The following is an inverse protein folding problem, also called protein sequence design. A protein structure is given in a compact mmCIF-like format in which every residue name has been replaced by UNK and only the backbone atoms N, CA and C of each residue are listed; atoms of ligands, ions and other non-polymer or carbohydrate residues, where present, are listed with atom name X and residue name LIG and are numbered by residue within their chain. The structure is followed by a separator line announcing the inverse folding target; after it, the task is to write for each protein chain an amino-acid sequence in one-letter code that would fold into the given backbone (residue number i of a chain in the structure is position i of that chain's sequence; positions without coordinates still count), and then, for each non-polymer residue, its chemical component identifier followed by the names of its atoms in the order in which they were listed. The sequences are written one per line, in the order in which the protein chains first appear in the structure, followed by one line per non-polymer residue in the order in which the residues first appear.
data_IF_501921505496
#
_entry.id   IF_501921505496
#
_cell.length_a   1.000
_cell.length_b   1.000
_cell.length_c   1.000
_cell.angle_alpha   90.00
_cell.angle_beta   90.00
_cell.angle_gamma   90.00
#
_symmetry.space_group_name_H-M   'P 1'
#
loop_
_entity.id
_entity.type
_entity.pdbx_description
1 polymer ?
#
# COMPACT_ATOMS: atom_id res chain seq x y z
N UNK A 1 11.73 -11.37 16.04
CA UNK A 1 10.35 -10.99 15.52
C UNK A 1 10.55 -10.16 14.80
N UNK A 2 10.70 -10.29 13.44
CA UNK A 2 9.94 -9.03 12.51
C UNK A 2 8.82 -8.23 12.43
N UNK A 3 9.16 -6.78 12.73
CA UNK A 3 7.83 -6.36 12.55
C UNK A 3 6.88 -6.56 11.53
N UNK A 4 5.52 -6.71 11.24
CA UNK A 4 4.91 -6.38 10.22
C UNK A 4 4.42 -5.01 9.24
N UNK A 5 4.76 -5.09 8.35
CA UNK A 5 5.00 -3.80 7.20
C UNK A 5 3.35 -3.61 7.08
N UNK A 6 3.11 -2.28 7.31
CA UNK A 6 1.72 -1.48 7.07
C UNK A 6 2.15 -1.02 5.48
N UNK A 7 0.94 -0.75 4.38
CA UNK A 7 0.93 0.33 3.39
C UNK A 7 0.01 1.20 3.70
N UNK A 8 -0.99 0.59 4.35
CA UNK A 8 -2.28 1.41 3.95
C UNK A 8 -2.94 1.60 5.55
N UNK A 9 -3.98 2.36 6.10
CA UNK A 9 -4.53 2.39 6.61
C UNK A 9 -5.74 2.93 6.66
N UNK A 10 -6.75 2.35 6.16
CA UNK A 10 -8.04 3.43 5.65
C UNK A 10 -9.03 3.54 6.65
N UNK A 11 -9.68 4.68 7.29
CA UNK A 11 -10.44 4.81 8.12
C UNK A 11 -12.42 5.02 7.30
N UNK A 12 -13.32 5.07 8.20
CA UNK A 12 -14.33 4.76 8.02
C UNK A 12 -14.65 4.14 6.68
N UNK A 13 -14.09 2.42 6.72
CA UNK A 13 -14.13 1.32 6.24
C UNK A 13 -15.92 0.97 6.63
N UNK A 14 -17.38 1.05 5.45
CA UNK A 14 -17.61 0.40 5.38
C UNK A 14 -18.68 -0.65 4.80
N UNK A 15 -17.63 -1.37 3.37
CA UNK A 15 -17.67 -2.18 2.75
C UNK A 15 -16.46 -3.08 2.92
N UNK A 16 -15.83 -3.34 4.26
CA UNK A 16 -14.41 -4.32 4.56
C UNK A 16 -15.24 -4.88 5.70
N UNK A 17 -16.16 -5.15 6.14
CA UNK A 17 -17.14 -6.02 7.20
C UNK A 17 -18.39 -5.13 7.54
N UNK A 18 -18.83 -5.17 8.71
CA UNK A 18 -20.21 -4.68 9.08
C UNK A 18 -19.80 -3.51 10.09
N UNK A 19 -20.30 -2.49 9.63
CA UNK A 19 -20.29 -1.11 10.62
C UNK A 19 -19.23 -0.46 9.83
N UNK A 20 -18.88 0.56 10.96
CA UNK A 20 -17.60 1.53 10.67
C UNK A 20 -16.46 0.93 10.95
N UNK A 21 -15.61 1.01 10.45
CA UNK A 21 -14.18 0.21 9.95
C UNK A 21 -12.91 0.72 10.07
N UNK A 22 -11.85 0.69 10.80
CA UNK A 22 -10.67 0.92 10.52
C UNK A 22 -10.06 -0.14 9.97
N UNK A 23 -9.64 -0.35 8.58
CA UNK A 23 -9.01 -1.46 8.11
C UNK A 23 -7.72 -1.06 8.30
N UNK A 24 -6.50 -1.81 8.53
CA UNK A 24 -5.32 -1.92 8.47
C UNK A 24 -4.73 -3.07 7.34
N UNK A 25 -3.97 -2.72 6.06
CA UNK A 25 -3.25 -3.26 4.85
C UNK A 25 -2.60 -3.32 5.02
N UNK A 26 -1.62 -4.93 5.25
CA UNK A 26 -0.28 -5.73 5.50
C UNK A 26 0.14 -5.81 4.15
N UNK A 27 1.22 -5.49 4.12
CA UNK A 27 2.55 -6.21 2.82
C UNK A 27 2.96 -7.45 3.01
N UNK A 28 3.14 -8.23 2.36
CA UNK A 28 2.75 -9.97 2.15
C UNK A 28 1.79 -10.47 1.74
N UNK A 29 1.39 -11.06 0.75
CA UNK A 29 0.46 -11.48 -0.18
C UNK A 29 1.12 -12.88 -0.75
N UNK A 30 0.97 -14.13 -0.46
CA UNK A 30 1.41 -15.18 -0.90
C UNK A 30 0.86 -15.28 -2.52
N UNK A 31 -0.13 -14.97 -2.12
CA UNK A 31 -1.24 -15.29 -3.76
C UNK A 31 -0.68 -14.25 -5.13
N UNK A 32 -1.14 -14.63 -6.09
CA UNK A 32 -0.69 -13.49 -7.28
C UNK A 32 -2.01 -13.72 -8.41
N UNK A 33 -2.81 -13.19 -7.85
CA UNK A 33 -4.83 -13.50 -8.27
C UNK A 33 -4.15 -12.41 -9.42
N UNK A 34 -5.09 -13.05 -10.58
CA UNK A 34 -5.33 -11.97 -12.50
C UNK A 34 -5.48 -10.52 -12.07
N UNK A 35 -6.25 -10.38 -11.01
CA UNK A 35 -7.42 -9.59 -10.84
C UNK A 35 -7.08 -9.15 -9.21
N UNK A 36 -5.85 -8.91 -8.72
CA UNK A 36 -5.47 -8.51 -7.57
C UNK A 36 -5.78 -6.77 -7.47
N UNK A 37 -6.78 -6.62 -6.45
CA UNK A 37 -7.10 -4.58 -6.11
C UNK A 37 -6.31 -4.41 -6.01
N UNK A 38 -4.92 -4.96 -4.81
CA UNK A 38 -3.96 -4.58 -4.05
C UNK A 38 -2.68 -5.01 -4.43
N UNK A 39 -2.36 -4.91 -5.42
CA UNK A 39 -1.10 -5.56 -6.05
C UNK A 39 0.16 -5.00 -5.42
N UNK A 40 0.34 -3.58 -5.04
CA UNK A 40 1.02 -3.01 -3.80
C UNK A 40 1.43 -4.11 -2.39
N UNK A 41 0.24 -4.80 -1.80
CA UNK A 41 0.09 -5.53 -0.89
C UNK A 41 1.07 -6.89 -1.16
N UNK A 42 1.28 -7.47 -2.39
CA UNK A 42 1.79 -8.39 -2.62
C UNK A 42 3.13 -9.05 -2.45
N UNK A 43 4.44 -7.67 -2.41
CA UNK A 43 5.74 -7.54 -1.84
C UNK A 43 5.39 -7.55 -0.17
N UNK A 44 6.38 -8.57 0.37
CA UNK A 44 6.47 -8.34 1.39
C UNK A 44 7.50 -6.93 2.11
N UNK A 45 8.34 -6.76 1.37
CA UNK A 45 9.93 -5.46 1.09
C UNK A 45 9.02 -3.85 1.16
N UNK A 46 9.33 -3.16 1.64
CA UNK A 46 9.64 -1.85 1.68
C UNK A 46 9.34 -1.01 0.56
N UNK A 47 8.40 -0.90 -0.09
CA UNK A 47 8.57 -0.08 -1.37
C UNK A 47 8.07 1.17 -1.43
N UNK A 48 8.38 1.95 -2.83
CA UNK A 48 8.16 3.28 -2.91
C UNK A 48 6.57 3.69 -3.13
N UNK A 49 5.98 4.04 -2.99
CA UNK A 49 4.32 4.63 -3.91
C UNK A 49 4.83 5.45 -4.75
N UNK A 50 5.07 5.15 -6.02
CA UNK A 50 4.86 6.32 -6.77
C UNK A 50 3.63 5.97 -8.26
N UNK A 51 2.90 7.33 -8.11
CA UNK A 51 1.83 7.21 -9.11
C UNK A 51 2.17 8.16 -10.33
N UNK A 52 2.81 7.42 -11.44
CA UNK A 52 3.28 7.84 -12.72
C UNK A 52 2.38 8.87 -13.05
N UNK A 53 1.13 8.42 -13.87
CA UNK A 53 -0.12 9.52 -13.85
C UNK A 53 -0.07 11.05 -13.15
N UNK A 54 0.44 11.12 -12.06
CA UNK A 54 0.38 12.24 -11.40
C UNK A 54 1.71 12.87 -11.57
N UNK A 55 2.85 12.23 -11.83
CA UNK A 55 3.93 12.78 -11.68
C UNK A 55 4.35 13.77 -12.69
N UNK A 56 4.89 15.26 -12.50
CA UNK A 56 5.46 15.96 -13.35
C UNK A 56 6.57 16.32 -14.09
N UNK A 57 7.38 15.49 -13.49
CA UNK A 57 8.73 15.28 -14.00
C UNK A 57 9.82 15.92 -13.23
N UNK A 58 9.65 16.45 -12.25
CA UNK A 58 10.26 17.23 -11.56
C UNK A 58 11.89 16.76 -10.88
N UNK A 59 11.33 15.37 -10.51
CA UNK A 59 12.40 14.59 -9.42
C UNK A 59 12.67 15.15 -8.50
N UNK A 60 12.07 15.76 -8.11
CA UNK A 60 12.09 16.02 -6.08
C UNK A 60 11.66 15.36 -5.34
N UNK A 61 10.72 14.02 -5.49
CA UNK A 61 10.29 13.59 -4.51
C UNK A 61 11.09 12.36 -4.73
N UNK A 62 12.26 12.09 -5.48
CA UNK A 62 13.39 11.34 -5.28
C UNK A 62 14.48 11.36 -4.61
N UNK A 63 14.62 12.93 -3.88
CA UNK A 63 15.36 13.50 -3.44
C UNK A 63 14.91 13.72 -1.78
N UNK A 64 13.88 13.99 -1.61
CA UNK A 64 13.26 13.93 -0.46
C UNK A 64 12.54 12.26 0.42
N UNK A 65 11.89 11.55 -0.89
CA UNK A 65 11.72 10.25 -0.15
C UNK A 65 12.78 9.15 0.63
N UNK A 66 12.34 9.27 1.89
CA UNK A 66 13.00 8.17 2.40
C UNK A 66 13.52 6.90 2.05
N UNK A 67 14.83 6.76 2.46
CA UNK A 67 15.47 4.67 2.12
C UNK A 67 14.86 4.30 3.41
#
# INVERSE_FOLDING_TARGET
MTQPLIFDIKRYSINDGPGIRATIFFKGCPLNCQWCHNPESISPKVQKLFTAAKCIGCGECCRVCPV
#
